data_IF_230896060722
#
_entry.id   IF_230896060722
#
_cell.length_a   1.000
_cell.length_b   1.000
_cell.length_c   1.000
_cell.angle_alpha   90.00
_cell.angle_beta   90.00
_cell.angle_gamma   90.00
#
_symmetry.space_group_name_H-M   'P 1'
#
loop_
_entity.id
_entity.type
_entity.pdbx_description
1 polymer ?
#
# COMPACT_ATOMS: atom_id res chain seq x y z
N UNK A 1 10.30 -21.86 -59.08
CA UNK A 1 9.39 -21.09 -57.79
C UNK A 1 9.73 -21.53 -56.74
N UNK A 2 9.70 -21.73 -55.40
CA UNK A 2 9.58 -21.97 -54.47
C UNK A 2 10.53 -21.49 -52.95
N UNK A 3 9.89 -20.89 -52.15
CA UNK A 3 10.83 -20.31 -50.77
C UNK A 3 10.56 -21.40 -49.84
N UNK A 4 11.34 -21.72 -49.16
CA UNK A 4 10.96 -22.02 -47.80
C UNK A 4 11.89 -21.71 -46.30
N UNK A 5 11.05 -21.51 -45.59
CA UNK A 5 11.61 -20.68 -44.53
C UNK A 5 12.64 -21.30 -43.15
N UNK A 6 13.40 -20.57 -43.21
CA UNK A 6 14.41 -20.91 -41.83
C UNK A 6 13.26 -20.94 -40.31
N UNK A 7 12.74 -22.27 -40.12
CA UNK A 7 12.26 -22.19 -38.48
C UNK A 7 13.28 -22.40 -37.72
N UNK A 8 13.79 -20.99 -37.11
CA UNK A 8 14.37 -21.85 -36.08
C UNK A 8 13.77 -20.67 -34.89
N UNK A 9 12.64 -21.27 -34.22
CA UNK A 9 12.09 -20.31 -33.47
C UNK A 9 13.24 -20.83 -32.08
N UNK A 10 14.25 -20.54 -31.37
CA UNK A 10 14.47 -20.77 -30.30
C UNK A 10 13.80 -20.32 -29.06
N UNK A 11 13.03 -21.78 -28.53
CA UNK A 11 13.43 -21.26 -26.88
C UNK A 11 12.57 -19.93 -26.14
N UNK A 12 11.83 -19.45 -26.71
CA UNK A 12 11.22 -18.74 -25.81
C UNK A 12 10.20 -19.09 -25.00
N UNK A 13 9.28 -20.64 -24.82
CA UNK A 13 8.67 -21.05 -24.21
C UNK A 13 9.70 -21.37 -22.41
N UNK A 14 11.34 -21.13 -22.94
CA UNK A 14 12.07 -22.28 -21.82
C UNK A 14 12.46 -20.50 -20.90
N UNK A 15 12.29 -19.36 -21.45
CA UNK A 15 12.86 -18.22 -20.97
C UNK A 15 11.39 -17.59 -20.64
N UNK A 16 10.48 -17.55 -20.91
CA UNK A 16 9.09 -17.57 -20.13
C UNK A 16 8.58 -18.43 -18.47
N UNK A 17 9.08 -19.90 -19.12
CA UNK A 17 8.64 -20.56 -17.76
C UNK A 17 9.61 -20.10 -16.75
N UNK A 18 11.12 -19.81 -17.03
CA UNK A 18 12.01 -19.25 -16.25
C UNK A 18 11.81 -18.05 -15.29
N UNK A 19 10.94 -17.16 -16.02
CA UNK A 19 10.52 -16.12 -15.82
C UNK A 19 9.25 -16.50 -15.12
N UNK A 20 8.76 -17.44 -14.72
CA UNK A 20 7.23 -17.79 -13.68
C UNK A 20 7.95 -18.51 -13.46
N UNK A 21 8.93 -19.23 -13.08
CA UNK A 21 9.74 -20.04 -11.92
C UNK A 21 10.12 -18.90 -10.96
N UNK A 22 11.31 -17.93 -11.44
CA UNK A 22 11.96 -17.00 -10.70
C UNK A 22 10.42 -15.69 -10.16
N UNK A 23 9.55 -15.29 -10.77
CA UNK A 23 8.98 -14.78 -10.30
C UNK A 23 7.26 -15.60 -9.67
N UNK A 24 7.84 -16.30 -8.38
CA UNK A 24 6.56 -16.40 -7.18
C UNK A 24 5.82 -15.65 -7.44
N UNK A 25 4.47 -15.60 -7.66
CA UNK A 25 3.36 -15.07 -6.96
C UNK A 25 3.80 -15.20 -5.16
N UNK A 26 4.08 -14.40 -4.70
CA UNK A 26 3.71 -14.39 -2.96
C UNK A 26 2.72 -13.83 -2.57
N UNK A 27 1.74 -14.40 -3.28
CA UNK A 27 0.00 -14.27 -2.75
C UNK A 27 -0.69 -15.59 -1.96
N UNK A 28 -0.27 -15.95 -1.22
CA UNK A 28 -1.82 -16.20 -0.48
C UNK A 28 -2.52 -17.20 -1.23
N UNK A 29 -2.17 -18.45 -1.42
CA UNK A 29 -2.87 -19.50 -1.50
C UNK A 29 -4.24 -19.47 -0.17
N UNK A 30 -4.59 -19.00 -0.29
CA UNK A 30 -6.33 -19.16 0.76
C UNK A 30 -7.03 -20.31 0.31
N UNK A 31 -6.78 -21.50 1.00
CA UNK A 31 -7.85 -22.32 1.64
C UNK A 31 -8.08 -22.00 2.92
N UNK A 32 -9.32 -22.04 3.35
CA UNK A 32 -10.56 -22.28 4.26
C UNK A 32 -10.27 -22.34 5.66
N UNK A 33 -11.18 -21.21 6.34
CA UNK A 33 -11.43 -21.69 7.46
C UNK A 33 -10.93 -22.07 8.18
N UNK A 34 -10.35 -21.37 9.48
CA UNK A 34 -10.34 -21.62 10.88
C UNK A 34 -10.31 -19.81 11.73
N UNK A 35 -11.04 -19.95 12.60
CA UNK A 35 -11.27 -19.09 13.70
C UNK A 35 -11.99 -17.58 13.61
N UNK A 36 -12.65 -17.48 14.53
CA UNK A 36 -12.83 -16.18 15.05
C UNK A 36 -11.77 -16.14 16.15
N UNK A 37 -10.95 -15.36 15.81
CA UNK A 37 -10.06 -14.93 17.53
C UNK A 37 -10.42 -13.44 17.19
N UNK A 38 -11.25 -12.53 17.98
CA UNK A 38 -11.20 -11.44 18.17
C UNK A 38 -10.06 -10.39 18.05
N UNK A 39 -9.51 -10.01 17.06
CA UNK A 39 -8.42 -9.42 17.15
C UNK A 39 -8.14 -8.08 17.89
N UNK A 40 -8.05 -8.18 19.36
CA UNK A 40 -8.19 -6.95 20.37
C UNK A 40 -6.73 -6.34 19.93
N UNK A 41 -6.71 -5.68 19.00
CA UNK A 41 -5.68 -4.78 18.54
C UNK A 41 -5.74 -3.47 19.03
N UNK A 42 -6.38 -2.87 20.23
CA UNK A 42 -6.64 -1.97 20.79
C UNK A 42 -5.60 -1.44 21.08
N UNK A 43 -4.30 -1.50 21.40
CA UNK A 43 -3.31 -0.99 21.91
C UNK A 43 -2.40 -0.92 21.42
N UNK A 44 -2.61 -0.41 19.79
CA UNK A 44 -1.63 0.65 19.39
C UNK A 44 -2.02 2.28 19.12
N UNK A 45 -2.21 2.10 19.89
CA UNK A 45 -2.99 3.92 19.91
C UNK A 45 -1.65 5.00 20.65
N UNK A 46 -0.51 4.18 21.24
CA UNK A 46 1.09 5.01 21.77
C UNK A 46 2.18 4.38 20.86
N UNK A 47 2.10 3.52 19.68
CA UNK A 47 2.90 2.53 18.88
C UNK A 47 3.06 3.88 17.85
N UNK A 48 4.55 4.46 17.26
CA UNK A 48 4.59 5.13 16.33
C UNK A 48 4.20 4.98 15.11
N UNK A 49 4.03 5.89 13.89
CA UNK A 49 3.41 5.62 12.72
C UNK A 49 4.56 4.96 12.04
N UNK A 50 3.78 3.94 11.62
CA UNK A 50 4.92 3.10 10.25
C UNK A 50 4.64 3.61 9.09
N UNK A 51 5.91 3.52 7.81
CA UNK A 51 5.15 3.87 6.79
C UNK A 51 3.92 3.31 5.92
N UNK A 52 3.49 2.35 6.20
CA UNK A 52 2.56 1.16 5.99
C UNK A 52 1.08 2.19 6.43
N UNK A 53 0.93 2.73 7.77
CA UNK A 53 0.01 3.34 7.79
C UNK A 53 0.12 4.75 7.57
N UNK A 54 1.35 5.50 7.15
CA UNK A 54 0.98 6.79 6.89
C UNK A 54 1.02 6.57 5.33
N UNK A 55 1.24 5.74 4.72
CA UNK A 55 0.42 5.59 2.88
C UNK A 55 -0.69 5.21 3.20
N UNK A 56 -1.56 4.55 3.91
CA UNK A 56 -2.85 3.69 4.33
C UNK A 56 -3.72 5.31 4.28
N UNK A 57 -3.34 6.34 5.17
CA UNK A 57 -3.49 7.19 6.05
C UNK A 57 -3.90 8.22 4.45
N UNK A 58 -2.58 8.54 3.84
CA UNK A 58 -2.71 9.35 2.38
C UNK A 58 -3.20 8.91 1.62
N UNK A 59 -3.89 7.72 1.24
CA UNK A 59 -4.51 7.43 0.55
C UNK A 59 -5.95 7.33 0.41
N UNK A 60 -6.41 7.07 1.93
CA UNK A 60 -7.71 7.31 2.33
C UNK A 60 -7.70 8.64 2.25
N UNK A 61 -7.34 9.82 2.63
CA UNK A 61 -7.48 11.01 2.36
C UNK A 61 -7.38 11.85 1.31
N UNK A 62 -6.74 11.16 -0.14
CA UNK A 62 -7.02 11.05 -1.46
C UNK A 62 -8.65 10.67 -2.27
N UNK A 63 -8.64 9.37 -1.55
CA UNK A 63 -10.02 8.83 -1.78
C UNK A 63 -11.22 9.06 -0.99
N UNK A 64 -11.10 10.34 0.14
CA UNK A 64 -12.10 10.82 1.13
C UNK A 64 -11.95 12.65 1.02
N UNK A 65 -11.88 13.59 -0.09
CA UNK A 65 -12.17 15.06 0.21
C UNK A 65 -12.58 15.14 1.20
N UNK A 66 -12.71 16.49 1.21
CA UNK A 66 -13.43 17.84 2.25
C UNK A 66 -14.47 17.58 2.30
N UNK A 67 -15.23 16.74 1.03
CA UNK A 67 -16.41 16.94 1.15
C UNK A 67 -17.30 16.17 0.96
N UNK A 68 -16.29 14.66 1.51
CA UNK A 68 -17.10 13.49 1.99
C UNK A 68 -17.61 13.06 3.29
N UNK A 69 -18.55 12.90 3.70
CA UNK A 69 -19.62 12.77 4.63
C UNK A 69 -18.57 11.51 5.45
N UNK A 70 -18.78 11.88 6.79
CA UNK A 70 -18.16 10.77 7.57
C UNK A 70 -16.67 10.67 7.21
N UNK A 71 -16.23 12.06 6.28
CA UNK A 71 -14.86 11.86 5.61
C UNK A 71 -13.66 10.85 6.86
N UNK A 72 -13.81 10.79 7.99
CA UNK A 72 -12.63 10.80 9.23
C UNK A 72 -13.16 9.55 9.74
N UNK A 73 -14.29 8.88 9.78
CA UNK A 73 -14.43 7.64 9.59
C UNK A 73 -14.25 6.64 8.62
N UNK A 74 -14.38 7.01 7.50
CA UNK A 74 -14.05 6.03 6.39
C UNK A 74 -12.49 6.07 6.58
N UNK A 75 -11.27 7.49 6.51
CA UNK A 75 -9.61 7.31 6.46
C UNK A 75 -9.74 6.13 8.20
N UNK A 76 -10.11 6.43 9.74
CA UNK A 76 -9.90 5.49 10.22
C UNK A 76 -10.21 4.26 10.24
N UNK A 77 -11.31 3.71 9.19
CA UNK A 77 -11.51 2.24 8.77
C UNK A 77 -10.02 1.81 8.10
N UNK A 78 -9.69 2.78 7.33
CA UNK A 78 -8.83 2.63 6.31
C UNK A 78 -7.10 2.16 7.07
N UNK A 79 -7.63 2.84 8.24
CA UNK A 79 -5.93 2.53 9.37
C UNK A 79 -6.30 2.21 10.41
N UNK A 80 -6.10 0.47 10.19
CA UNK A 80 -6.13 -0.39 11.27
C UNK A 80 -5.31 0.07 12.90
N UNK A 81 -5.57 -0.06 13.58
CA UNK A 81 -4.99 0.04 14.89
C UNK A 81 -4.89 1.60 15.11
N UNK A 82 -5.50 2.50 14.21
CA UNK A 82 -5.60 4.22 14.44
C UNK A 82 -6.82 4.96 14.55
N UNK A 83 -6.96 5.81 16.05
CA UNK A 83 -8.05 6.10 16.25
C UNK A 83 -8.07 7.34 14.97
N UNK A 84 -9.37 7.85 14.78
CA UNK A 84 -10.12 9.31 14.24
C UNK A 84 -8.88 10.39 14.48
N UNK A 85 -9.11 10.38 15.57
CA UNK A 85 -8.22 11.75 16.46
C UNK A 85 -6.74 11.57 16.14
N UNK A 86 -5.96 10.00 16.30
CA UNK A 86 -4.82 10.18 16.19
C UNK A 86 -4.62 9.91 14.14
N UNK A 87 -5.79 10.09 13.30
CA UNK A 87 -5.41 10.12 12.25
C UNK A 87 -5.61 11.49 11.82
N UNK A 88 -6.49 12.25 12.39
CA UNK A 88 -6.14 13.66 12.12
C UNK A 88 -5.02 14.29 12.79
N UNK A 89 -4.60 14.03 14.14
CA UNK A 89 -3.12 14.40 14.68
C UNK A 89 -2.19 13.98 13.83
N UNK A 90 -2.03 13.08 12.98
CA UNK A 90 -0.89 12.70 11.95
C UNK A 90 -0.55 13.46 10.70
N UNK A 91 -2.41 13.61 10.33
CA UNK A 91 -2.50 14.37 9.18
C UNK A 91 -1.74 15.78 9.10
N UNK A 92 -1.86 16.98 10.54
CA UNK A 92 -1.16 18.31 10.93
C UNK A 92 0.22 17.74 10.90
N UNK A 93 0.74 16.79 11.17
CA UNK A 93 2.36 16.38 11.52
C UNK A 93 3.04 16.54 10.38
N UNK A 94 2.33 15.44 9.42
CA UNK A 94 2.43 14.97 7.87
C UNK A 94 2.70 16.63 6.85
N UNK A 95 1.28 17.63 7.18
CA UNK A 95 1.65 18.82 6.71
C UNK A 95 2.90 19.71 7.56
N UNK A 96 2.66 19.93 8.33
CA UNK A 96 4.05 20.91 9.20
C UNK A 96 5.02 20.40 8.56
N UNK A 97 5.34 19.35 8.96
CA UNK A 97 6.88 18.26 8.35
C UNK A 97 7.28 18.43 6.72
N UNK A 98 6.22 18.54 5.92
CA UNK A 98 6.42 18.89 4.43
C UNK A 98 6.93 20.55 4.19
N UNK A 99 5.72 21.06 5.13
CA UNK A 99 5.91 22.55 5.01
C UNK A 99 7.31 23.40 5.61
N UNK A 100 8.01 22.33 6.83
CA UNK A 100 9.22 22.88 7.47
C UNK A 100 10.19 22.05 6.17
N UNK A 101 10.00 21.41 5.35
CA UNK A 101 11.37 20.75 4.93
C UNK A 101 11.23 21.75 3.59
N UNK A 102 10.39 22.30 3.05
CA UNK A 102 10.15 22.93 2.12
C UNK A 102 10.82 24.46 2.31
N UNK A 103 10.83 24.63 3.39
CA UNK A 103 11.74 25.82 4.24
C UNK A 103 13.14 25.63 4.12
N UNK A 104 13.91 24.41 4.05
CA UNK A 104 15.52 24.23 4.47
C UNK A 104 15.45 23.86 2.95
N UNK A 105 15.10 23.23 1.63
CA UNK A 105 15.40 23.39 0.39
C UNK A 105 15.71 24.41 -0.14
N UNK A 106 15.81 25.97 0.07
CA UNK A 106 15.92 27.21 -0.73
C UNK A 106 17.41 27.55 0.24
N UNK A 107 18.51 27.35 0.78
CA UNK A 107 19.72 27.13 0.75
C UNK A 107 20.60 26.43 0.33
N UNK A 108 21.28 26.26 -1.10
CA UNK A 108 22.68 26.23 -1.34
C UNK A 108 22.93 26.64 -2.84
#
# INVERSE_FOLDING_TARGET
MAKSLPERKPDSRDSFQQFLKHRKPSDRARPELSNGDVGVEASKENGGWSPGEDLALLNALKAFPKDASMRWEKIAAAVPGKSKALCMKRVVELKRDFRSSKASQSQS
#
